data_IF_493569842219
#
_entry.id   IF_493569842219
#
_cell.length_a   1.000
_cell.length_b   1.000
_cell.length_c   1.000
_cell.angle_alpha   90.00
_cell.angle_beta   90.00
_cell.angle_gamma   90.00
#
_symmetry.space_group_name_H-M   'P 1'
#
loop_
_entity.id
_entity.type
_entity.pdbx_description
1 polymer ?
#
# COMPACT_ATOMS: atom_id res chain seq x y z
N UNK A 1 -1.89 -21.55 -2.45
CA UNK A 1 -1.69 -20.21 -2.28
C UNK A 1 -1.28 -19.82 -0.83
N UNK A 2 -1.05 -20.76 -0.14
CA UNK A 2 0.09 -20.38 0.77
C UNK A 2 1.32 -19.17 0.63
N UNK A 3 2.01 -20.02 -0.75
CA UNK A 3 2.95 -19.40 -1.07
C UNK A 3 2.95 -18.15 -2.08
N UNK A 4 1.80 -17.97 -2.42
CA UNK A 4 1.25 -16.79 -2.80
C UNK A 4 0.98 -15.63 -1.98
N UNK A 5 0.44 -15.56 -0.94
CA UNK A 5 0.22 -14.74 0.34
C UNK A 5 1.48 -14.56 0.86
N UNK A 6 2.51 -15.76 0.94
CA UNK A 6 3.83 -15.66 1.54
C UNK A 6 4.56 -14.35 0.81
N UNK A 7 4.56 -14.59 -0.49
CA UNK A 7 4.89 -13.59 -1.42
C UNK A 7 4.73 -12.10 -1.34
N UNK A 8 3.70 -12.05 -1.18
CA UNK A 8 2.95 -10.79 -0.68
C UNK A 8 3.04 -10.00 0.49
N UNK A 9 3.10 -11.21 1.45
CA UNK A 9 3.64 -10.32 2.39
C UNK A 9 5.31 -9.74 2.75
N UNK A 10 6.01 -10.84 1.85
CA UNK A 10 7.58 -10.68 1.95
C UNK A 10 7.57 -9.05 0.82
N UNK A 11 7.11 -8.92 -0.30
CA UNK A 11 6.68 -7.83 -1.02
C UNK A 11 6.43 -6.60 -0.29
N UNK A 12 5.22 -6.91 0.53
CA UNK A 12 4.65 -5.50 1.08
C UNK A 12 5.82 -5.23 2.20
N UNK A 13 6.20 -6.29 2.92
CA UNK A 13 7.32 -6.12 4.51
C UNK A 13 8.82 -5.55 3.37
N UNK A 14 9.31 -5.54 2.38
CA UNK A 14 10.33 -5.37 1.76
C UNK A 14 10.25 -4.06 0.61
N UNK A 15 9.22 -4.49 -0.10
CA UNK A 15 9.17 -3.63 -1.18
C UNK A 15 9.75 -3.66 -2.31
N UNK A 16 10.57 -5.10 -2.23
CA UNK A 16 11.45 -5.30 -3.34
C UNK A 16 10.92 -4.92 -4.43
N UNK A 17 11.50 -4.70 -5.72
CA UNK A 17 11.06 -5.19 -7.19
C UNK A 17 10.46 -6.04 -7.36
N UNK A 18 9.47 -6.25 -8.28
CA UNK A 18 8.64 -7.79 -8.17
C UNK A 18 9.62 -8.60 -9.00
N UNK A 19 10.47 -8.17 -10.12
CA UNK A 19 11.46 -9.05 -10.43
C UNK A 19 12.76 -9.32 -9.53
N UNK A 20 12.88 -9.31 -8.84
CA UNK A 20 13.49 -9.05 -7.44
C UNK A 20 13.35 -10.27 -6.31
N UNK A 21 12.20 -10.29 -6.55
CA UNK A 21 11.20 -11.30 -5.81
C UNK A 21 12.27 -12.71 -5.69
N UNK A 22 12.54 -13.18 -4.58
CA UNK A 22 13.57 -15.09 -4.29
C UNK A 22 13.05 -16.07 -4.88
N UNK A 23 14.21 -16.47 -5.59
CA UNK A 23 13.15 -17.71 -6.70
C UNK A 23 12.65 -18.72 -5.57
N UNK A 24 12.92 -18.56 -4.39
CA UNK A 24 11.88 -19.55 -3.15
C UNK A 24 10.57 -19.43 -3.38
N UNK A 25 9.77 -18.21 -4.26
CA UNK A 25 8.69 -17.72 -4.31
C UNK A 25 7.81 -18.45 -5.61
N UNK A 26 6.59 -18.19 -5.90
CA UNK A 26 6.05 -18.58 -7.17
C UNK A 26 7.07 -17.50 -7.92
N UNK A 27 6.06 -17.94 -9.20
CA UNK A 27 6.76 -16.88 -10.22
C UNK A 27 6.04 -15.20 -10.02
N UNK A 28 7.02 -14.33 -9.97
CA UNK A 28 6.41 -12.84 -9.64
C UNK A 28 4.96 -12.63 -10.85
N UNK A 29 5.17 -13.15 -12.04
CA UNK A 29 3.69 -13.30 -12.74
C UNK A 29 2.80 -14.10 -12.17
N UNK A 30 2.46 -14.71 -12.06
CA UNK A 30 1.64 -15.50 -10.85
C UNK A 30 1.03 -14.69 -9.61
N UNK A 31 2.52 -13.95 -8.81
CA UNK A 31 2.12 -13.26 -7.60
C UNK A 31 1.28 -11.97 -8.08
N UNK A 32 1.67 -11.17 -9.15
CA UNK A 32 1.49 -10.53 -10.14
C UNK A 32 0.03 -10.10 -10.08
N UNK A 33 0.02 -11.30 -10.91
CA UNK A 33 -1.85 -11.76 -11.64
C UNK A 33 -3.41 -11.55 -9.95
N UNK A 34 -2.62 -12.57 -8.87
CA UNK A 34 -3.34 -12.83 -7.69
C UNK A 34 -3.45 -11.67 -7.25
N UNK A 35 -2.76 -10.54 -7.12
CA UNK A 35 -2.12 -9.22 -6.50
C UNK A 35 -3.20 -8.28 -6.85
N UNK A 36 -3.03 -8.26 -8.62
CA UNK A 36 -4.14 -7.06 -9.38
C UNK A 36 -5.49 -7.96 -8.82
N UNK A 37 -5.58 -8.96 -9.38
CA UNK A 37 -7.16 -9.50 -9.42
C UNK A 37 -7.48 -9.47 -8.08
N UNK A 38 -6.83 -9.82 -6.78
CA UNK A 38 -7.62 -9.34 -5.62
C UNK A 38 -7.98 -7.95 -5.21
N UNK A 39 -6.85 -7.08 -5.81
CA UNK A 39 -6.96 -5.43 -5.56
C UNK A 39 -8.08 -5.12 -6.44
N UNK A 40 -8.61 -5.59 -7.46
CA UNK A 40 -9.77 -5.35 -8.51
C UNK A 40 -10.99 -5.87 -8.13
N UNK A 41 -10.71 -6.79 -6.86
CA UNK A 41 -12.29 -7.43 -6.56
C UNK A 41 -12.39 -6.99 -5.19
N UNK A 42 -11.78 -5.94 -4.93
CA UNK A 42 -11.61 -5.37 -3.29
C UNK A 42 -11.22 -6.37 -2.17
N UNK A 43 -10.79 -7.62 -1.97
CA UNK A 43 -10.07 -8.84 -1.57
C UNK A 43 -9.63 -8.36 -0.35
N UNK A 44 -8.21 -7.31 -1.32
CA UNK A 44 -7.20 -6.99 -0.76
C UNK A 44 -7.50 -6.47 0.79
N UNK A 45 -8.66 -5.13 0.83
CA UNK A 45 -9.29 -4.63 1.69
C UNK A 45 -9.34 -5.32 2.53
N UNK A 46 -10.38 -6.54 2.20
CA UNK A 46 -11.31 -7.19 2.94
C UNK A 46 -10.65 -8.31 3.92
N UNK A 47 -9.16 -9.06 3.29
CA UNK A 47 -7.93 -9.38 4.07
C UNK A 47 -7.39 -7.86 5.35
N UNK A 48 -6.65 -7.19 4.77
CA UNK A 48 -6.69 -6.02 5.66
C UNK A 48 -7.25 -5.95 6.81
N UNK A 49 -8.56 -5.42 6.83
CA UNK A 49 -9.59 -4.99 7.44
C UNK A 49 -9.32 -6.51 8.58
N UNK A 50 -9.64 -7.79 8.30
CA UNK A 50 -9.78 -8.84 9.35
C UNK A 50 -8.16 -9.56 9.84
N UNK A 51 -7.31 -8.37 8.88
CA UNK A 51 -5.85 -9.01 9.92
C UNK A 51 -5.87 -7.70 10.82
N UNK A 52 -6.31 -6.73 10.42
CA UNK A 52 -5.78 -5.36 11.60
C UNK A 52 -7.27 -5.91 12.89
N UNK A 53 -8.48 -6.68 12.60
CA UNK A 53 -9.35 -6.54 13.40
C UNK A 53 -8.69 -7.81 14.59
N UNK A 54 -8.08 -8.94 14.05
CA UNK A 54 -7.20 -9.72 14.94
C UNK A 54 -6.31 -9.31 15.68
N UNK A 55 -5.19 -8.71 14.88
CA UNK A 55 -3.93 -8.23 15.77
C UNK A 55 -4.90 -7.24 16.91
N UNK A 56 -5.83 -6.68 16.78
CA UNK A 56 -6.24 -5.70 18.06
C UNK A 56 -6.92 -6.75 18.56
N UNK A 57 -8.00 -7.60 18.65
CA UNK A 57 -7.97 -8.79 19.76
C UNK A 57 -7.13 -9.62 20.21
N UNK A 58 -6.12 -9.74 19.68
CA UNK A 58 -5.28 -10.07 20.27
C UNK A 58 -4.17 -9.21 21.09
N UNK A 59 -4.39 -8.09 20.76
CA UNK A 59 -3.43 -6.85 21.72
C UNK A 59 -4.87 -6.31 22.95
N UNK A 60 -6.02 -6.98 22.76
CA UNK A 60 -7.01 -7.16 23.81
C UNK A 60 -7.78 -5.64 23.67
N UNK A 61 -8.07 -5.36 22.23
CA UNK A 61 -8.56 -3.58 22.31
C UNK A 61 -9.70 -4.13 21.36
N UNK A 62 -10.46 -3.57 21.67
CA UNK A 62 -11.68 -3.37 20.59
C UNK A 62 -11.49 -3.84 18.65
N UNK A 63 -12.26 -4.87 18.30
CA UNK A 63 -11.99 -4.47 17.17
C UNK A 63 -12.02 -3.54 16.11
N UNK A 64 -12.56 -2.20 16.36
CA UNK A 64 -12.64 -1.07 15.95
C UNK A 64 -12.40 -0.07 16.65
N UNK A 65 -11.07 0.65 15.81
CA UNK A 65 -10.81 1.67 16.45
C UNK A 65 -11.47 3.53 16.93
N UNK A 66 -11.38 3.29 17.83
CA UNK A 66 -11.65 4.77 18.57
C UNK A 66 -11.36 5.81 17.98
N UNK A 67 -10.41 5.52 17.43
CA UNK A 67 -9.45 7.13 16.74
C UNK A 67 -8.66 6.41 15.29
N UNK A 68 -8.33 6.90 13.79
CA UNK A 68 -8.10 6.58 13.36
C UNK A 68 -7.26 8.04 12.72
N UNK A 69 -5.34 8.02 13.22
CA UNK A 69 -4.89 8.96 12.44
C UNK A 69 -4.48 8.67 11.11
N UNK A 70 -4.53 9.54 10.44
CA UNK A 70 -4.40 9.20 8.70
C UNK A 70 -3.41 10.07 8.30
N UNK A 71 -2.25 9.85 7.94
CA UNK A 71 -1.68 10.39 7.42
C UNK A 71 -1.35 10.37 5.90
N UNK A 72 -1.08 11.41 5.49
CA UNK A 72 -1.13 11.49 3.88
C UNK A 72 -0.01 11.79 3.55
N UNK A 73 1.09 11.31 3.11
CA UNK A 73 2.45 11.45 2.48
C UNK A 73 2.42 11.85 1.26
N UNK A 74 3.07 13.53 1.08
CA UNK A 74 3.22 14.48 0.45
C UNK A 74 4.38 14.39 -0.52
N UNK A 75 4.92 14.10 -1.74
CA UNK A 75 6.30 13.84 -2.51
C UNK A 75 6.72 15.16 -2.66
N UNK A 76 8.12 15.61 -2.89
CA UNK A 76 7.65 17.33 -3.42
C UNK A 76 8.36 16.62 -4.58
N UNK A 77 7.21 17.89 -5.41
CA UNK A 77 7.45 17.65 -6.66
C UNK A 77 8.93 18.37 -7.48
N UNK A 78 9.60 17.56 -8.65
CA UNK A 78 10.22 18.03 -9.18
C UNK A 78 10.36 19.21 -10.35
N UNK A 79 10.95 20.26 -10.18
CA UNK A 79 11.00 21.39 -11.05
C UNK A 79 10.73 21.27 -12.34
N UNK A 80 10.71 20.14 -13.18
CA UNK A 80 10.21 19.87 -14.55
C UNK A 80 8.58 19.63 -14.26
N UNK A 81 8.18 19.61 -12.95
CA UNK A 81 6.87 18.64 -12.97
C UNK A 81 5.53 20.12 -13.53
N UNK A 82 4.61 19.73 -14.31
CA UNK A 82 3.63 20.44 -14.64
C UNK A 82 2.82 21.30 -13.54
N UNK A 83 2.45 22.50 -13.59
CA UNK A 83 1.40 22.78 -12.43
C UNK A 83 0.07 22.24 -12.67
N UNK A 84 -0.36 21.64 -13.87
CA UNK A 84 -1.71 21.12 -14.19
C UNK A 84 -1.56 19.72 -13.20
N UNK A 85 -0.53 19.07 -12.73
CA UNK A 85 -0.46 17.41 -11.93
C UNK A 85 0.07 18.04 -10.94
N UNK A 86 -0.11 19.09 -10.28
CA UNK A 86 0.96 19.78 -8.85
C UNK A 86 -0.02 20.66 -8.16
N UNK A 87 -0.45 20.43 -6.72
CA UNK A 87 -1.26 21.06 -5.86
C UNK A 87 -0.02 21.74 -4.87
N UNK A 88 -0.77 22.63 -3.84
CA UNK A 88 -0.55 23.04 -2.95
C UNK A 88 -1.55 23.11 -1.99
N UNK A 89 -0.76 22.51 -0.56
CA UNK A 89 -1.57 22.48 0.48
C UNK A 89 -1.64 23.99 1.00
N UNK A 90 -2.35 24.45 1.83
CA UNK A 90 -2.10 25.79 2.28
C UNK A 90 -1.21 25.60 3.40
N UNK A 91 -1.39 24.65 4.03
CA UNK A 91 -0.43 24.62 5.25
C UNK A 91 1.06 24.42 4.70
N UNK A 92 1.27 23.83 3.37
CA UNK A 92 3.05 23.73 2.58
C UNK A 92 3.39 24.64 2.14
N UNK A 93 4.70 25.09 2.39
CA UNK A 93 5.39 26.55 1.40
C UNK A 93 6.36 26.06 0.14
N UNK A 94 5.40 24.58 0.13
CA UNK A 94 6.20 24.00 -1.19
C UNK A 94 5.29 23.21 -2.33
N UNK A 95 5.33 22.96 -3.68
CA UNK A 95 4.61 22.35 -4.33
C UNK A 95 5.15 20.78 -3.94
N UNK A 96 3.66 20.23 -4.82
CA UNK A 96 3.39 18.61 -4.26
C UNK A 96 2.70 18.40 -5.34
N UNK A 97 3.36 17.04 -5.89
CA UNK A 97 2.74 16.94 -7.56
C UNK A 97 1.93 15.16 -6.68
N UNK A 98 0.32 15.36 -6.47
CA UNK A 98 -0.08 14.54 -6.13
C UNK A 98 -0.30 13.06 -7.18
N UNK A 99 0.71 12.08 -7.24
CA UNK A 99 0.94 11.29 -7.96
C UNK A 99 -0.17 10.11 -7.44
N UNK A 100 -1.80 10.38 -7.34
CA UNK A 100 -2.40 9.58 -6.93
C UNK A 100 -2.41 7.95 -7.75
N UNK A 101 -1.41 7.80 -8.39
CA UNK A 101 -1.04 6.09 -8.44
C UNK A 101 -0.15 5.46 -8.09
N UNK A 102 0.74 6.63 -7.22
CA UNK A 102 2.19 5.32 -7.10
C UNK A 102 1.91 5.51 -5.05
N UNK A 103 1.07 5.83 -4.89
CA UNK A 103 1.01 5.98 -2.85
C UNK A 103 -0.19 5.13 -2.60
N UNK A 104 -1.10 4.91 -3.42
CA UNK A 104 -2.00 3.56 -3.14
C UNK A 104 -1.56 2.47 -2.71
N UNK A 105 -0.68 2.01 -2.09
CA UNK A 105 0.15 0.88 -2.49
C UNK A 105 1.56 0.81 -1.26
N UNK A 106 1.88 2.26 -1.09
CA UNK A 106 3.05 2.60 -0.02
C UNK A 106 2.89 3.07 1.01
N UNK A 107 1.60 3.33 1.48
CA UNK A 107 0.97 4.51 2.76
C UNK A 107 0.36 4.02 3.42
N UNK A 108 0.45 2.17 3.63
CA UNK A 108 -0.15 1.93 5.01
C UNK A 108 0.92 0.56 5.40
#
# INVERSE_FOLDING_TARGET
>A
MREIVNALLYQGRTGCQWELLPHDFPSAGAVKYYFYTWRDDGIDQTIHDLLRWQVREMARRKADPSLVVLDTQSVHAAAGVLTVSTGCDAAKKYRVASAAWLLTFWGW
#
